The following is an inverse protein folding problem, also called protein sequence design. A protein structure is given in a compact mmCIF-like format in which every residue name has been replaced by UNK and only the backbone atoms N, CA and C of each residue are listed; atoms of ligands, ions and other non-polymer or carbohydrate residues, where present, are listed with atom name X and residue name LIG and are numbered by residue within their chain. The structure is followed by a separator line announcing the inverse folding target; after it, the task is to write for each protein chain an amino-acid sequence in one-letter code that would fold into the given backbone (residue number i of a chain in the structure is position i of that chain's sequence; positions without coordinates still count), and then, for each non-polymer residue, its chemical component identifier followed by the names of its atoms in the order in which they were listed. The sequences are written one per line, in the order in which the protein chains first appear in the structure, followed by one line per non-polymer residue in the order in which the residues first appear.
data_IF_848048923701
#
_entry.id   IF_848048923701
#
_cell.length_a   1.000
_cell.length_b   1.000
_cell.length_c   1.000
_cell.angle_alpha   90.00
_cell.angle_beta   90.00
_cell.angle_gamma   90.00
#
_symmetry.space_group_name_H-M   'P 1'
#
loop_
_entity.id
_entity.type
_entity.pdbx_description
1 polymer ?
#
# COMPACT_ATOMS: atom_id res chain seq x y z
N UNK A 1 6.00 56.20 -17.71
CA UNK A 1 6.02 57.49 -17.39
C UNK A 1 5.16 56.83 -15.88
N UNK A 2 6.28 57.64 -14.89
CA UNK A 2 5.87 57.18 -13.18
C UNK A 2 5.43 56.31 -12.81
N UNK A 3 6.15 55.52 -11.72
CA UNK A 3 6.84 55.90 -10.42
C UNK A 3 5.71 56.25 -9.44
N UNK A 4 5.77 55.52 -8.21
CA UNK A 4 5.81 56.01 -7.11
C UNK A 4 6.11 55.03 -6.49
N UNK A 5 7.17 54.94 -5.54
CA UNK A 5 7.64 54.68 -3.89
C UNK A 5 6.95 54.95 -2.40
N UNK A 6 6.62 54.52 -2.03
CA UNK A 6 6.53 54.89 -0.59
C UNK A 6 6.86 53.82 0.73
N UNK A 7 8.07 53.85 0.98
CA UNK A 7 8.59 53.57 2.27
C UNK A 7 7.75 53.50 3.24
N UNK A 8 7.46 52.93 4.38
CA UNK A 8 7.37 53.43 5.78
C UNK A 8 7.95 52.45 6.59
N UNK A 9 8.61 52.66 7.06
CA UNK A 9 9.71 52.16 8.42
C UNK A 9 8.90 52.43 9.96
N UNK A 10 8.52 51.62 10.36
CA UNK A 10 8.32 51.67 12.10
C UNK A 10 9.11 50.93 13.16
N UNK A 11 10.01 51.45 13.72
CA UNK A 11 10.71 50.59 14.60
C UNK A 11 10.13 51.01 16.34
N UNK A 12 9.57 50.02 16.86
CA UNK A 12 9.40 50.21 18.41
C UNK A 12 10.10 48.78 19.10
N UNK A 13 11.49 49.75 19.71
CA UNK A 13 11.70 49.08 20.50
C UNK A 13 10.97 49.30 22.15
N UNK A 14 10.81 48.15 22.68
CA UNK A 14 10.49 48.15 24.08
C UNK A 14 11.86 47.26 24.83
N UNK A 15 11.61 48.71 26.01
CA UNK A 15 13.29 48.39 26.93
C UNK A 15 12.61 47.74 28.32
N UNK A 16 13.27 47.14 28.87
CA UNK A 16 13.38 46.28 30.09
C UNK A 16 12.70 46.38 31.00
N UNK A 17 12.08 45.14 31.79
CA UNK A 17 12.09 45.61 33.48
C UNK A 17 12.48 44.24 33.89
N UNK A 18 13.57 44.41 34.45
CA UNK A 18 14.10 43.13 35.43
C UNK A 18 13.36 43.03 36.74
N UNK A 19 12.81 41.52 37.16
CA UNK A 19 12.66 41.76 38.53
C UNK A 19 13.59 39.78 38.75
N UNK A 20 14.28 40.52 39.80
CA UNK A 20 15.30 39.56 40.76
C UNK A 20 14.13 38.83 41.39
N UNK A 21 14.20 37.43 41.60
CA UNK A 21 13.65 36.39 42.53
C UNK A 21 14.96 35.71 42.95
N UNK A 22 15.08 35.90 44.19
CA UNK A 22 16.04 34.98 44.95
C UNK A 22 15.76 33.75 45.19
N UNK A 23 16.54 32.94 44.93
CA UNK A 23 16.83 31.40 44.93
C UNK A 23 16.96 31.00 46.18
N UNK A 24 16.09 30.59 47.21
CA UNK A 24 15.97 29.76 48.31
C UNK A 24 16.56 28.08 48.06
N UNK A 25 17.93 28.06 48.16
CA UNK A 25 18.59 26.23 47.85
C UNK A 25 17.34 25.37 49.09
N UNK A 26 16.71 24.31 48.57
CA UNK A 26 16.56 23.56 49.19
C UNK A 26 17.02 22.04 48.42
N UNK A 27 17.35 21.36 49.86
CA UNK A 27 19.08 20.17 50.10
C UNK A 27 18.22 18.89 49.02
N UNK A 28 18.53 18.28 48.64
CA UNK A 28 18.55 17.22 47.49
C UNK A 28 17.75 16.02 48.32
N UNK A 29 16.98 15.82 48.25
CA UNK A 29 15.97 14.20 48.57
C UNK A 29 16.41 12.98 47.69
N UNK A 30 17.12 12.41 48.16
CA UNK A 30 16.98 10.60 47.50
C UNK A 30 16.14 10.44 47.54
N UNK A 31 15.83 10.66 45.83
CA UNK A 31 14.39 9.72 45.23
C UNK A 31 14.66 8.45 44.38
N UNK A 32 15.00 7.35 45.42
CA UNK A 32 14.72 5.97 45.21
C UNK A 32 14.19 5.58 43.43
N UNK A 33 15.20 4.82 43.15
CA UNK A 33 15.00 4.56 41.27
C UNK A 33 13.46 4.06 41.15
N UNK A 34 12.56 4.32 40.53
CA UNK A 34 11.78 4.41 39.99
C UNK A 34 11.58 3.65 38.34
N UNK A 35 11.84 2.21 38.26
CA UNK A 35 12.26 1.45 37.31
C UNK A 35 10.70 1.79 36.25
N UNK A 36 11.48 2.67 35.29
CA UNK A 36 10.31 2.98 34.08
C UNK A 36 11.03 2.09 33.19
N UNK A 37 9.91 0.85 33.57
CA UNK A 37 10.04 -0.55 32.25
C UNK A 37 9.46 -0.15 31.26
N UNK A 38 9.86 0.50 30.35
CA UNK A 38 9.35 1.05 29.17
C UNK A 38 9.10 -0.21 28.46
N UNK A 39 7.52 -0.67 28.50
CA UNK A 39 6.85 -1.76 27.46
C UNK A 39 7.31 -1.19 26.17
N UNK A 40 8.11 -1.91 25.88
CA UNK A 40 8.33 -1.93 23.99
C UNK A 40 7.24 -3.14 23.77
N UNK A 41 6.34 -2.34 23.03
CA UNK A 41 4.82 -3.26 22.53
C UNK A 41 5.55 -3.74 21.18
N UNK A 42 5.96 -4.95 21.13
CA UNK A 42 6.38 -5.55 20.40
C UNK A 42 4.95 -5.84 19.36
N UNK A 43 5.18 -5.28 18.46
CA UNK A 43 4.23 -5.34 17.65
C UNK A 43 4.51 -6.60 17.44
N UNK A 44 3.52 -7.67 17.31
CA UNK A 44 4.00 -9.41 16.57
C UNK A 44 3.96 -9.45 15.48
N UNK A 45 4.78 -9.18 14.90
CA UNK A 45 4.85 -9.33 13.31
C UNK A 45 3.79 -10.39 13.10
N UNK A 46 2.73 -10.26 11.90
CA UNK A 46 1.90 -11.53 11.75
C UNK A 46 2.49 -12.01 10.70
N UNK A 47 3.29 -13.37 10.41
CA UNK A 47 3.01 -14.13 9.88
C UNK A 47 3.08 -14.13 8.52
N UNK A 48 4.12 -13.76 7.73
CA UNK A 48 3.96 -13.73 5.94
C UNK A 48 3.59 -15.11 5.56
N UNK A 49 2.26 -14.84 5.00
CA UNK A 49 2.02 -16.29 4.01
C UNK A 49 2.52 -16.31 2.97
N UNK A 50 3.43 -17.26 3.17
CA UNK A 50 4.60 -17.87 1.72
C UNK A 50 3.74 -18.44 0.78
N UNK A 51 3.33 -17.96 -0.77
CA UNK A 51 2.58 -18.96 -1.53
C UNK A 51 3.91 -19.48 -2.31
N UNK A 52 3.39 -21.14 -2.46
CA UNK A 52 4.03 -21.86 -3.34
C UNK A 52 3.88 -21.42 -4.88
N UNK A 53 4.42 -21.05 -5.24
CA UNK A 53 4.51 -20.65 -6.62
C UNK A 53 5.25 -21.72 -7.45
N UNK A 54 5.42 -23.04 -6.97
CA UNK A 54 5.98 -24.01 -7.58
C UNK A 54 6.70 -23.96 -8.82
N UNK A 55 7.74 -23.28 -8.78
CA UNK A 55 8.68 -22.50 -9.54
C UNK A 55 8.15 -22.29 -10.97
N UNK A 56 6.97 -22.09 -11.06
CA UNK A 56 5.96 -21.39 -12.29
C UNK A 56 6.81 -19.94 -12.68
N UNK A 57 7.22 -19.59 -13.82
CA UNK A 57 7.24 -18.05 -13.78
C UNK A 57 6.44 -17.33 -14.01
N UNK A 58 6.53 -16.76 -13.37
CA UNK A 58 5.78 -14.87 -13.68
C UNK A 58 4.90 -14.69 -14.79
N UNK A 59 6.08 -14.77 -15.54
CA UNK A 59 5.51 -14.36 -16.96
C UNK A 59 4.43 -15.11 -17.66
N UNK A 60 4.14 -16.95 -17.37
CA UNK A 60 3.57 -17.64 -17.41
C UNK A 60 2.20 -17.12 -16.99
N UNK A 61 1.81 -16.88 -15.84
CA UNK A 61 0.99 -16.45 -15.05
C UNK A 61 0.41 -15.42 -15.77
N UNK A 62 1.05 -14.43 -16.24
CA UNK A 62 0.98 -12.89 -16.62
C UNK A 62 0.10 -13.15 -18.01
N UNK A 63 0.49 -14.00 -19.01
CA UNK A 63 0.31 -14.62 -20.34
C UNK A 63 -1.21 -15.30 -20.12
N UNK A 64 -0.96 -15.90 -19.64
CA UNK A 64 -2.37 -16.88 -18.81
C UNK A 64 -3.35 -15.78 -18.86
N UNK A 65 -3.31 -14.99 -17.85
CA UNK A 65 -4.47 -13.84 -17.22
C UNK A 65 -4.86 -12.86 -18.31
N UNK A 66 -3.48 -12.47 -19.27
CA UNK A 66 -3.98 -11.79 -20.55
C UNK A 66 -5.07 -12.31 -21.70
N UNK A 67 -5.34 -13.71 -21.35
CA UNK A 67 -5.75 -14.50 -22.11
C UNK A 67 -7.37 -13.98 -21.71
N UNK A 68 -7.67 -13.45 -20.85
CA UNK A 68 -8.97 -13.36 -20.28
C UNK A 68 -9.49 -12.09 -19.96
N UNK A 69 -8.94 -11.22 -20.59
CA UNK A 69 -9.78 -9.68 -20.93
C UNK A 69 -10.25 -9.60 -21.87
N UNK A 70 -11.49 -9.06 -21.11
CA UNK A 70 -12.68 -8.95 -21.65
C UNK A 70 -14.38 -9.39 -20.89
N UNK A 71 -13.65 -10.31 -19.77
CA UNK A 71 -14.38 -11.18 -19.06
C UNK A 71 -14.81 -10.73 -18.20
N UNK A 72 -16.29 -10.37 -17.99
CA UNK A 72 -17.45 -9.50 -17.03
C UNK A 72 -16.30 -9.42 -16.14
N UNK A 73 -17.09 -8.77 -15.36
CA UNK A 73 -17.32 -8.65 -13.56
C UNK A 73 -18.22 -9.18 -13.13
N UNK A 74 -18.04 -10.56 -11.92
CA UNK A 74 -19.32 -10.70 -11.32
C UNK A 74 -18.88 -10.95 -9.92
N UNK A 75 -19.59 -10.02 -9.16
CA UNK A 75 -19.47 -9.97 -7.89
C UNK A 75 -19.64 -11.75 -6.86
N UNK A 76 -18.59 -12.03 -5.62
CA UNK A 76 -18.50 -13.62 -5.27
C UNK A 76 -17.87 -14.38 -6.25
N UNK A 77 -17.83 -14.00 -7.85
CA UNK A 77 -17.53 -15.44 -8.61
C UNK A 77 -16.20 -15.07 -9.10
N UNK A 78 -15.44 -17.03 -9.38
CA UNK A 78 -14.41 -16.80 -9.99
C UNK A 78 -14.31 -17.88 -10.83
N UNK A 79 -15.97 -17.44 -11.79
CA UNK A 79 -16.18 -18.97 -12.88
C UNK A 79 -16.06 -17.94 -14.38
N UNK A 80 -15.03 -18.47 -15.35
CA UNK A 80 -14.96 -17.46 -16.55
C UNK A 80 -16.64 -17.46 -16.81
N UNK A 81 -17.42 -18.37 -17.12
CA UNK A 81 -18.72 -18.35 -17.93
C UNK A 81 -19.48 -17.50 -17.08
N UNK A 82 -19.03 -16.70 -16.04
CA UNK A 82 -20.40 -16.15 -15.24
C UNK A 82 -19.73 -14.90 -14.51
N UNK A 83 -18.63 -14.77 -15.10
CA UNK A 83 -17.08 -13.48 -14.55
C UNK A 83 -16.96 -13.69 -13.26
N UNK A 84 -16.15 -12.68 -13.32
CA UNK A 84 -15.06 -12.80 -12.08
C UNK A 84 -14.84 -12.05 -11.47
N UNK A 85 -15.06 -11.53 -9.39
CA UNK A 85 -14.57 -10.17 -8.78
C UNK A 85 -12.85 -10.41 -8.91
N UNK A 86 -12.47 -9.52 -8.19
CA UNK A 86 -11.09 -9.15 -8.48
C UNK A 86 -10.19 -10.37 -8.04
N UNK A 87 -10.77 -10.87 -6.74
CA UNK A 87 -9.76 -12.02 -5.89
C UNK A 87 -9.86 -13.30 -6.86
N UNK A 88 -11.75 -13.28 -7.32
CA UNK A 88 -12.07 -14.72 -8.35
C UNK A 88 -10.85 -14.37 -9.47
N UNK A 89 -10.49 -13.49 -10.00
CA UNK A 89 -10.18 -13.24 -11.41
C UNK A 89 -8.50 -14.17 -10.53
N UNK A 90 -7.75 -13.46 -9.88
CA UNK A 90 -6.79 -13.94 -9.43
C UNK A 90 -6.53 -15.43 -8.64
N UNK A 91 -7.61 -15.41 -8.06
CA UNK A 91 -7.94 -17.13 -8.07
C UNK A 91 -8.01 -18.38 -9.37
N UNK A 92 -9.09 -17.23 -9.99
CA UNK A 92 -8.68 -18.46 -11.57
C UNK A 92 -7.36 -18.56 -12.36
N UNK A 93 -6.58 -17.39 -12.36
CA UNK A 93 -5.70 -17.18 -13.05
C UNK A 93 -4.24 -18.49 -11.75
N UNK A 94 -4.15 -18.27 -10.91
CA UNK A 94 -3.43 -18.80 -9.85
C UNK A 94 -3.56 -20.75 -9.91
N UNK A 95 -5.22 -20.58 -9.68
CA UNK A 95 -5.56 -21.94 -10.00
C UNK A 95 -5.65 -22.50 -11.23
N UNK A 96 -5.03 -22.15 -12.32
CA UNK A 96 -5.03 -22.85 -13.45
C UNK A 96 -3.47 -23.73 -13.59
N UNK A 97 -2.46 -22.80 -12.67
CA UNK A 97 -1.25 -23.68 -12.75
C UNK A 97 -0.95 -24.57 -11.36
N UNK A 98 -2.15 -24.69 -10.75
CA UNK A 98 -2.58 -25.76 -9.08
C UNK A 98 -1.45 -24.37 -8.18
N UNK A 99 -1.13 -23.52 -8.19
CA UNK A 99 -1.26 -22.31 -7.39
C UNK A 99 -2.30 -22.03 -6.01
N UNK A 100 -1.70 -22.36 -4.81
CA UNK A 100 -3.18 -22.02 -3.82
C UNK A 100 -3.04 -20.57 -3.49
N UNK A 101 -3.57 -20.05 -3.39
CA UNK A 101 -3.78 -18.06 -2.92
C UNK A 101 -4.94 -17.94 -2.34
N UNK A 102 -4.90 -17.23 -1.29
CA UNK A 102 -6.34 -16.60 -0.50
C UNK A 102 -7.44 -16.81 -1.63
N UNK A 103 -8.89 -16.77 -1.27
CA UNK A 103 -9.88 -16.19 -1.90
C UNK A 103 -10.29 -14.68 -2.02
N UNK A 104 -10.08 -14.47 -0.84
CA UNK A 104 -10.70 -12.86 -0.22
C UNK A 104 -9.28 -11.94 -0.37
N UNK A 105 -9.59 -10.59 -1.33
CA UNK A 105 -8.48 -10.06 -1.38
C UNK A 105 -8.11 -9.44 0.04
N UNK A 106 -8.68 -8.96 0.82
CA UNK A 106 -8.19 -8.95 2.29
C UNK A 106 -6.81 -9.85 2.84
N UNK A 107 -6.99 -10.97 2.24
CA UNK A 107 -5.97 -12.35 3.10
C UNK A 107 -4.91 -11.98 2.58
N UNK A 108 -4.61 -11.45 0.99
CA UNK A 108 -3.48 -11.20 0.56
C UNK A 108 -2.60 -10.12 1.16
N UNK A 109 -3.55 -9.32 2.06
CA UNK A 109 -2.11 -7.95 2.96
C UNK A 109 -1.31 -8.88 3.68
N UNK A 110 -1.14 -9.88 3.92
CA UNK A 110 0.24 -10.69 4.74
C UNK A 110 0.49 -11.92 3.60
N UNK A 111 0.51 -11.59 2.60
CA UNK A 111 0.84 -12.63 1.47
C UNK A 111 2.03 -12.46 0.62
N UNK A 112 3.22 -13.36 1.05
CA UNK A 112 3.93 -12.91 0.37
C UNK A 112 5.24 -11.69 1.04
N UNK A 113 5.84 -11.17 0.44
CA UNK A 113 6.61 -10.20 0.82
C UNK A 113 6.33 -8.53 0.49
N UNK A 114 6.17 -8.02 1.38
CA UNK A 114 6.24 -6.15 1.22
C UNK A 114 7.19 -5.63 0.35
N UNK A 115 7.11 -4.95 -0.84
CA UNK A 115 7.84 -4.98 -1.88
C UNK A 115 7.55 -3.28 -2.11
N UNK A 116 8.40 -2.16 -1.79
CA UNK A 116 8.19 -1.02 -2.66
C UNK A 116 7.56 -0.90 -3.58
N UNK A 117 6.55 -0.15 -4.38
CA UNK A 117 6.04 0.13 -5.56
C UNK A 117 7.24 0.39 -6.87
N UNK A 118 8.10 1.20 -6.40
CA UNK A 118 9.27 1.51 -7.24
C UNK A 118 10.21 0.17 -7.25
N UNK A 119 10.61 -1.03 -6.78
CA UNK A 119 10.76 -2.15 -7.00
C UNK A 119 10.36 -3.60 -7.31
N UNK A 120 8.64 -3.33 -7.87
CA UNK A 120 7.71 -4.08 -8.07
C UNK A 120 8.25 -4.53 -9.73
N UNK A 121 8.06 -5.67 -9.61
CA UNK A 121 8.13 -6.44 -10.85
C UNK A 121 6.70 -7.44 -11.24
N UNK A 122 6.83 -7.58 -12.76
CA UNK A 122 6.22 -8.62 -13.36
C UNK A 122 5.66 -9.92 -12.71
N UNK A 123 4.55 -9.96 -12.06
CA UNK A 123 3.90 -11.07 -11.21
C UNK A 123 3.75 -11.04 -10.16
N UNK A 124 4.37 -9.71 -9.37
CA UNK A 124 4.01 -9.26 -7.90
C UNK A 124 2.53 -8.44 -8.09
N UNK A 125 2.18 -8.90 -6.48
CA UNK A 125 0.16 -8.70 -6.53
C UNK A 125 0.22 -7.35 -5.92
N UNK A 126 -0.60 -6.45 -6.87
CA UNK A 126 -0.59 -4.92 -6.24
C UNK A 126 -2.09 -4.97 -5.95
N UNK A 127 -2.21 -3.97 -4.01
CA UNK A 127 -3.61 -4.28 -3.18
C UNK A 127 -3.84 -2.83 -3.46
N UNK A 128 -5.19 -2.40 -3.27
CA UNK A 128 -5.59 -1.90 -3.11
C UNK A 128 -7.31 -1.48 -1.85
N UNK A 129 -7.55 -0.39 -1.69
CA UNK A 129 -8.55 -0.10 -0.60
C UNK A 129 -9.57 -0.40 -2.33
N UNK A 130 -10.89 -0.96 -1.34
CA UNK A 130 -12.23 -0.73 -2.24
C UNK A 130 -12.46 0.27 -2.64
N UNK A 131 -13.99 0.69 -2.74
CA UNK A 131 -15.06 1.81 -2.77
C UNK A 131 -14.03 2.73 -2.33
N UNK A 132 -14.20 2.93 -1.10
CA UNK A 132 -13.38 4.00 0.18
C UNK A 132 -12.18 4.11 0.26
N UNK A 133 -11.58 4.56 -0.84
CA UNK A 133 -9.81 5.19 -0.53
C UNK A 133 -9.62 5.79 1.01
N UNK A 134 -10.31 5.93 1.81
CA UNK A 134 -9.68 6.03 2.82
C UNK A 134 -9.77 4.75 3.87
N UNK A 135 -10.26 4.18 3.87
CA UNK A 135 -10.69 2.49 4.72
C UNK A 135 -9.02 1.81 5.03
N UNK A 136 -8.23 2.37 4.07
CA UNK A 136 -7.10 1.11 4.94
C UNK A 136 -7.37 -0.39 4.44
N UNK A 137 -8.03 -0.89 4.38
CA UNK A 137 -8.92 -1.83 4.11
C UNK A 137 -8.47 -2.77 3.06
N UNK A 138 -7.90 -3.68 2.42
CA UNK A 138 -7.66 -4.17 1.02
C UNK A 138 -9.01 -4.52 0.75
N UNK A 139 -9.52 -4.06 -0.57
CA UNK A 139 -10.97 -4.58 -0.97
C UNK A 139 -10.39 -4.87 -2.67
N UNK A 140 -9.45 -4.81 -3.20
CA UNK A 140 -9.12 -4.26 -4.78
C UNK A 140 -7.91 -5.07 -5.00
N UNK A 141 -7.51 -5.54 -5.80
CA UNK A 141 -6.34 -6.26 -6.39
C UNK A 141 -6.39 -6.35 -7.96
N UNK A 142 -4.72 -6.77 -7.98
CA UNK A 142 -4.41 -6.94 -9.55
C UNK A 142 -3.19 -7.52 -9.73
N UNK A 143 -2.37 -8.38 -10.73
CA UNK A 143 -1.47 -8.69 -10.86
C UNK A 143 -0.38 -7.63 -11.60
N UNK A 144 0.81 -7.32 -11.03
CA UNK A 144 1.38 -6.32 -11.98
C UNK A 144 2.04 -7.20 -13.44
N UNK A 145 1.53 -6.24 -14.27
CA UNK A 145 2.57 -7.07 -15.99
C UNK A 145 3.58 -6.42 -16.10
N UNK A 146 3.81 -5.04 -15.66
CA UNK A 146 5.33 -4.59 -15.95
C UNK A 146 5.43 -3.37 -14.66
N UNK A 147 6.37 -2.60 -14.75
CA UNK A 147 6.75 -1.95 -14.27
C UNK A 147 8.15 -0.78 -15.17
N UNK A 148 7.89 0.16 -15.84
CA UNK A 148 9.06 0.65 -16.80
C UNK A 148 9.30 2.17 -15.65
N UNK A 149 10.40 2.15 -15.07
CA UNK A 149 10.88 3.07 -14.26
C UNK A 149 9.42 3.74 -13.16
N UNK A 150 8.36 3.39 -12.96
CA UNK A 150 7.77 3.60 -11.88
C UNK A 150 6.39 3.74 -13.25
N UNK A 151 6.53 3.48 -14.11
CA UNK A 151 5.04 3.63 -14.69
C UNK A 151 4.44 1.94 -14.88
N UNK A 152 3.79 1.73 -13.38
CA UNK A 152 3.33 0.63 -13.26
C UNK A 152 2.01 0.19 -13.99
N UNK A 153 1.72 -0.78 -14.69
CA UNK A 153 0.56 -1.60 -15.26
C UNK A 153 0.68 -2.64 -14.34
N UNK A 154 -1.09 -2.95 -14.37
CA UNK A 154 -1.59 -4.51 -13.82
C UNK A 154 -2.99 -4.62 -14.57
N UNK A 155 -3.26 -6.48 -14.53
CA UNK A 155 -4.07 -6.89 -14.68
C UNK A 155 -4.81 -6.92 -13.58
N UNK A 156 -6.32 -6.63 -13.66
CA UNK A 156 -7.42 -7.27 -12.77
C UNK A 156 -8.82 -6.97 -13.22
N UNK A 157 -9.86 -7.82 -12.49
CA UNK A 157 -11.67 -7.18 -12.99
C UNK A 157 -11.91 -6.52 -12.25
N UNK A 158 -12.37 -4.87 -13.20
CA UNK A 158 -12.36 -3.87 -13.12
C UNK A 158 -14.03 -4.15 -13.03
N UNK A 159 -15.00 -3.75 -11.82
CA UNK A 159 -15.98 -3.46 -12.23
C UNK A 159 -17.18 -3.00 -13.11
N UNK A 160 -16.72 -1.73 -13.62
CA UNK A 160 -17.63 -1.46 -14.94
C UNK A 160 -16.95 -2.49 -16.34
N UNK A 161 -15.70 -2.55 -16.08
CA UNK A 161 -14.96 -2.92 -17.43
C UNK A 161 -14.75 -4.43 -17.67
N UNK A 162 -14.85 -5.34 -16.40
CA UNK A 162 -14.32 -6.62 -16.56
C UNK A 162 -12.62 -6.50 -16.37
N UNK A 163 -12.33 -7.81 -16.78
CA UNK A 163 -10.60 -8.09 -16.60
C UNK A 163 -10.34 -7.41 -17.89
N UNK A 164 -8.99 -6.41 -17.63
CA UNK A 164 -8.25 -5.47 -18.42
C UNK A 164 -7.16 -4.90 -17.56
N UNK A 165 -5.91 -4.67 -18.55
CA UNK A 165 -5.01 -3.46 -17.87
C UNK A 165 -5.26 -2.12 -17.48
N UNK A 166 -4.86 -2.10 -16.43
CA UNK A 166 -4.90 -0.27 -16.03
C UNK A 166 -3.47 0.57 -15.48
N UNK A 167 -3.19 1.55 -15.49
CA UNK A 167 -2.10 2.00 -14.79
C UNK A 167 -2.53 2.79 -13.61
N UNK A 168 -1.32 3.24 -12.68
CA UNK A 168 -1.38 4.06 -11.89
C UNK A 168 -2.10 5.60 -12.20
N UNK A 169 -3.36 5.60 -12.06
CA UNK A 169 -3.79 7.00 -11.96
C UNK A 169 -4.53 7.45 -11.04
N UNK A 170 -5.03 9.13 -10.91
CA UNK A 170 -6.13 9.58 -10.26
C UNK A 170 -7.27 8.50 -8.79
N UNK A 171 -7.67 7.50 -9.55
CA UNK A 171 -8.33 6.43 -8.95
C UNK A 171 -7.87 5.64 -8.11
N UNK A 172 -6.44 5.30 -8.77
CA UNK A 172 -5.77 3.88 -8.15
C UNK A 172 -4.93 4.76 -7.10
N UNK A 173 -4.15 5.46 -7.57
CA UNK A 173 -3.00 6.26 -6.59
C UNK A 173 -3.72 6.13 -5.11
N UNK A 174 -4.46 7.12 -5.12
CA UNK A 174 -5.33 7.54 -3.45
C UNK A 174 -6.09 6.00 -2.75
N UNK A 175 -5.94 4.86 -3.58
CA UNK A 175 -6.50 3.41 -3.15
C UNK A 175 -5.24 2.82 -2.79
N UNK A 176 -4.09 2.93 -3.61
CA UNK A 176 -2.79 2.40 -3.23
C UNK A 176 -2.72 2.07 -1.65
N UNK A 177 -2.56 0.53 -1.57
CA UNK A 177 -2.21 -0.06 -0.03
C UNK A 177 -0.54 -0.48 -0.12
N UNK A 178 -0.71 -1.47 -1.09
CA UNK A 178 1.05 -1.88 -1.02
C UNK A 178 1.00 -2.97 -2.28
N UNK A 179 2.37 -3.44 -2.55
CA UNK A 179 2.71 -4.35 -3.16
C UNK A 179 3.18 -5.40 -2.63
N UNK A 180 2.88 -7.19 -2.87
CA UNK A 180 3.11 -7.95 -2.50
C UNK A 180 3.86 -9.38 -3.14
N UNK A 181 5.64 -9.23 -2.85
CA UNK A 181 6.12 -10.32 -3.84
C UNK A 181 5.98 -11.43 -3.24
N UNK A 182 5.20 -12.74 -4.30
CA UNK A 182 4.99 -13.88 -4.52
C UNK A 182 6.14 -15.08 -5.40
N UNK A 183 6.42 -14.15 -6.31
CA UNK A 183 7.10 -15.09 -6.82
C UNK A 183 8.55 -14.65 -6.51
N UNK A 184 9.60 -15.94 -6.26
CA UNK A 184 11.08 -15.80 -5.77
C UNK A 184 12.09 -16.22 -6.84
N UNK A 185 11.26 -16.84 -7.83
CA UNK A 185 12.25 -16.93 -9.28
C UNK A 185 11.57 -16.17 -10.50
N UNK A 186 12.23 -15.31 -11.01
CA UNK A 186 12.05 -14.61 -11.70
C UNK A 186 12.88 -15.38 -13.17
#
# INVERSE_FOLDING_TARGET
MKKILWLCSIISIFILAGCSATRKASKPETVSGTNIQSSVVIKKKVPERIIDTKNIAANDVIDFAKTLIGVKYKYGSMDKAKGFDCSGFINYVFNHFHISVPRVSADFTNAGINIPIEYSKAGDIILFTGSDAKSGVVGHMGIITENNNGDVKFIHASESRGVMISGMNSYFIPRFVKVNRIFTVF
#
